data_IF_153210714788
#
_entry.id   IF_153210714788
#
_cell.length_a   1.000
_cell.length_b   1.000
_cell.length_c   1.000
_cell.angle_alpha   90.00
_cell.angle_beta   90.00
_cell.angle_gamma   90.00
#
_symmetry.space_group_name_H-M   'P 1'
#
loop_
_entity.id
_entity.type
_entity.pdbx_description
1 polymer ?
#
# COMPACT_ATOMS: atom_id res chain seq x y z
N UNK A 1 16.12 9.45 -10.72
CA UNK A 1 16.29 7.86 -10.25
C UNK A 1 16.20 7.19 -11.10
N UNK A 2 15.91 6.71 -12.31
CA UNK A 2 15.81 6.11 -13.06
C UNK A 2 16.88 5.96 -14.17
N UNK A 3 17.34 6.84 -14.20
CA UNK A 3 18.87 6.96 -15.24
C UNK A 3 19.75 6.99 -14.32
N UNK A 4 19.69 6.73 -12.93
CA UNK A 4 20.89 6.03 -11.91
C UNK A 4 21.07 4.70 -11.94
N UNK A 5 19.75 4.27 -11.51
CA UNK A 5 19.39 2.77 -11.92
C UNK A 5 19.93 2.44 -13.43
N UNK A 6 20.08 2.74 -13.69
CA UNK A 6 20.17 2.11 -15.43
C UNK A 6 21.81 2.32 -15.29
N UNK A 7 22.65 3.09 -15.05
CA UNK A 7 23.73 3.78 -14.86
C UNK A 7 24.30 2.62 -13.53
N UNK A 8 23.73 2.64 -13.00
CA UNK A 8 24.35 1.42 -11.74
C UNK A 8 24.31 0.29 -12.28
N UNK A 9 22.82 -0.14 -12.85
CA UNK A 9 23.01 -1.28 -13.49
C UNK A 9 24.15 -2.27 -14.57
N UNK A 10 24.48 -1.13 -15.64
CA UNK A 10 25.00 -1.28 -16.24
C UNK A 10 26.90 -0.88 -15.76
N UNK A 11 27.12 -0.65 -14.73
CA UNK A 11 28.10 -0.26 -14.35
C UNK A 11 29.14 -1.09 -13.36
N UNK A 12 27.99 -2.00 -12.57
CA UNK A 12 28.43 -3.28 -11.78
C UNK A 12 28.06 -4.43 -12.16
N UNK A 13 27.21 -4.62 -13.90
CA UNK A 13 27.07 -5.87 -14.72
C UNK A 13 25.97 -6.25 -13.66
N UNK A 14 25.05 -6.17 -12.82
CA UNK A 14 23.89 -6.45 -12.16
C UNK A 14 22.71 -7.09 -13.78
N UNK A 15 22.27 -7.85 -13.76
CA UNK A 15 21.44 -8.51 -14.30
C UNK A 15 20.27 -8.76 -13.22
N UNK A 16 19.68 -8.04 -13.46
CA UNK A 16 18.21 -7.67 -12.13
C UNK A 16 17.00 -7.09 -13.59
N UNK A 17 16.02 -8.35 -12.45
CA UNK A 17 14.83 -7.84 -13.00
C UNK A 17 14.59 -6.29 -12.20
N UNK A 18 14.00 -5.51 -13.05
CA UNK A 18 13.45 -4.08 -12.75
C UNK A 18 12.07 -4.55 -11.45
N UNK A 19 12.57 -4.99 -10.25
CA UNK A 19 11.50 -5.01 -9.59
C UNK A 19 11.14 -3.31 -9.17
N UNK A 20 10.79 -3.01 -9.85
CA UNK A 20 10.07 -1.86 -9.63
C UNK A 20 8.50 -1.65 -9.28
N UNK A 21 7.80 -1.28 -8.24
CA UNK A 21 6.32 -0.89 -8.25
C UNK A 21 5.40 -0.83 -10.01
N UNK A 22 6.31 -0.01 -10.40
CA UNK A 22 5.88 0.43 -11.84
C UNK A 22 5.66 -0.12 -12.73
N UNK A 23 6.83 -0.89 -13.12
CA UNK A 23 6.84 -2.29 -13.95
C UNK A 23 6.07 -2.95 -13.77
N UNK A 24 5.67 -3.78 -12.04
CA UNK A 24 4.91 -4.37 -12.19
C UNK A 24 3.38 -3.97 -12.65
N UNK A 25 3.05 -2.99 -12.44
CA UNK A 25 1.89 -2.43 -12.28
C UNK A 25 1.63 -1.83 -14.31
N UNK A 26 2.62 -1.87 -15.14
CA UNK A 26 2.78 -1.24 -16.02
C UNK A 26 1.95 -2.98 -16.74
N UNK A 27 2.93 -3.87 -16.50
CA UNK A 27 2.33 -5.25 -17.00
C UNK A 27 1.27 -5.88 -16.47
N UNK A 28 0.85 -5.22 -15.24
CA UNK A 28 -0.64 -5.74 -15.18
C UNK A 28 -1.51 -5.06 -15.89
N UNK A 29 -1.79 -3.96 -16.06
CA UNK A 29 -2.34 -2.96 -16.91
C UNK A 29 -2.68 -3.22 -18.33
N UNK A 30 -1.15 -4.00 -19.08
CA UNK A 30 -1.12 -4.09 -20.25
C UNK A 30 -1.60 -5.71 -20.51
N UNK A 31 -1.57 -6.74 -19.43
CA UNK A 31 -2.00 -8.11 -19.66
C UNK A 31 -3.47 -8.57 -19.29
N UNK A 32 -3.48 -7.67 -18.15
CA UNK A 32 -4.55 -8.11 -17.31
C UNK A 32 -5.49 -7.16 -16.97
N UNK A 33 -6.12 -5.92 -17.73
CA UNK A 33 -5.99 -4.84 -16.97
C UNK A 33 -7.85 -4.85 -16.95
N UNK A 34 -8.24 -5.72 -17.26
CA UNK A 34 -9.59 -6.02 -17.14
C UNK A 34 -10.43 -5.90 -15.44
N UNK A 35 -9.07 -7.23 -15.32
CA UNK A 35 -9.00 -7.54 -14.29
C UNK A 35 -9.23 -6.84 -12.80
N UNK A 36 -7.53 -5.89 -13.46
CA UNK A 36 -6.95 -4.88 -12.26
C UNK A 36 -8.30 -3.97 -12.09
N UNK A 37 -9.01 -3.53 -13.62
CA UNK A 37 -9.81 -2.32 -12.98
C UNK A 37 -11.06 -2.68 -12.27
N UNK A 38 -11.71 -4.12 -12.63
CA UNK A 38 -12.97 -4.63 -11.93
C UNK A 38 -12.36 -4.81 -10.27
N UNK A 39 -11.16 -5.53 -10.20
CA UNK A 39 -10.34 -5.82 -8.65
C UNK A 39 -10.69 -4.20 -7.94
N UNK A 40 -9.81 -3.13 -8.36
CA UNK A 40 -9.98 -2.20 -8.11
C UNK A 40 -11.55 -1.56 -7.69
N UNK A 41 -12.23 -1.61 -8.50
CA UNK A 41 -14.24 -0.88 -8.11
C UNK A 41 -14.50 -1.73 -7.15
N UNK A 42 -14.61 -3.19 -7.47
CA UNK A 42 -14.89 -4.26 -6.15
C UNK A 42 -14.11 -3.65 -4.74
N UNK A 43 -12.79 -3.47 -4.76
CA UNK A 43 -12.21 -3.50 -3.78
C UNK A 43 -12.66 -2.24 -3.07
N UNK A 44 -12.78 -1.13 -3.98
CA UNK A 44 -13.63 0.08 -3.05
C UNK A 44 -14.74 0.15 -2.81
N UNK A 45 -15.53 -0.89 -3.39
CA UNK A 45 -16.76 -1.19 -2.80
C UNK A 45 -17.27 -1.74 -1.76
N UNK A 46 -15.96 -2.78 -1.69
CA UNK A 46 -15.65 -3.30 -0.58
C UNK A 46 -14.95 -2.97 0.97
N UNK A 47 -14.18 -1.51 0.39
CA UNK A 47 -14.21 -0.55 1.09
C UNK A 47 -15.64 -0.34 2.28
N UNK A 48 -16.30 0.69 1.19
CA UNK A 48 -16.94 1.02 2.09
C UNK A 48 -18.13 0.38 2.61
N UNK A 49 -18.10 -1.69 2.24
CA UNK A 49 -18.87 -1.93 2.72
C UNK A 49 -18.18 -2.65 3.98
N UNK A 50 -17.03 -2.67 4.13
CA UNK A 50 -16.50 -3.16 5.48
C UNK A 50 -16.12 -2.19 6.53
N UNK A 51 -15.71 -0.94 5.54
CA UNK A 51 -16.44 0.45 6.35
C UNK A 51 -17.85 0.56 7.21
N UNK A 52 -18.72 -0.04 6.79
CA UNK A 52 -20.01 0.63 7.51
C UNK A 52 -20.07 -1.07 8.44
N UNK A 53 -20.24 -2.05 8.11
CA UNK A 53 -20.05 -3.20 9.31
C UNK A 53 -19.46 -3.28 10.55
N UNK A 54 -17.62 -2.99 10.30
CA UNK A 54 -16.63 -3.07 10.97
C UNK A 54 -16.55 -1.34 11.87
N UNK A 55 -15.70 -1.55 12.94
CA UNK A 55 -15.50 -0.22 13.13
C UNK A 55 -14.48 0.41 12.51
N UNK A 56 -13.87 0.00 11.68
CA UNK A 56 -12.78 0.79 10.52
C UNK A 56 -13.15 1.57 9.82
N UNK A 57 -13.32 2.51 10.50
CA UNK A 57 -14.51 3.56 9.79
C UNK A 57 -13.69 4.51 8.36
N UNK A 58 -12.40 4.11 8.18
CA UNK A 58 -11.54 4.91 7.43
C UNK A 58 -12.04 4.13 5.75
N UNK A 59 -12.24 5.62 5.06
CA UNK A 59 -12.12 5.38 3.74
C UNK A 59 -11.09 5.79 2.99
N UNK A 60 -10.64 4.75 2.23
CA UNK A 60 -9.40 4.88 1.73
C UNK A 60 -9.53 5.58 -0.32
N UNK A 61 -10.04 6.11 -0.33
CA UNK A 61 -10.13 7.18 -0.96
C UNK A 61 -9.53 6.73 -2.21
N UNK A 62 -9.28 6.71 -3.78
CA UNK A 62 -8.80 5.47 -4.78
C UNK A 62 -7.35 6.32 -4.84
N UNK A 63 -6.77 6.44 -4.69
CA UNK A 63 -5.47 7.17 -4.80
C UNK A 63 -4.54 6.06 -5.79
N UNK A 64 -3.16 6.97 -6.55
CA UNK A 64 -2.86 6.18 -7.38
C UNK A 64 -2.24 4.51 -7.07
N UNK A 65 -1.63 4.61 -5.07
CA UNK A 65 -0.95 3.91 -4.37
C UNK A 65 -2.71 2.38 -4.07
N UNK A 66 -3.76 2.36 -4.40
CA UNK A 66 -4.64 1.17 -4.98
C UNK A 66 -4.60 0.43 -5.96
N UNK A 67 -4.84 1.49 -7.01
CA UNK A 67 -4.21 0.58 -8.38
C UNK A 67 -2.80 0.03 -8.05
N UNK A 68 -1.80 0.63 -7.80
CA UNK A 68 -0.74 -0.22 -7.45
C UNK A 68 -0.66 -1.63 -6.56
N UNK A 69 -1.98 -2.06 -5.54
CA UNK A 69 -2.27 -2.81 -5.29
C UNK A 69 -2.54 -3.54 -5.96
N UNK A 70 -4.21 -2.77 -6.74
CA UNK A 70 -5.20 -3.63 -7.40
C UNK A 70 -4.13 -4.29 -8.47
N UNK A 71 -2.98 -3.96 -9.00
CA UNK A 71 -2.09 -4.18 -10.43
C UNK A 71 -1.42 -5.81 -9.63
N UNK A 72 -0.77 -5.60 -8.45
CA UNK A 72 0.03 -6.46 -7.67
C UNK A 72 -0.55 -7.81 -7.62
N UNK A 73 -2.14 -7.43 -6.93
CA UNK A 73 -2.85 -8.56 -6.31
C UNK A 73 -3.56 -9.30 -7.66
N UNK A 74 -3.86 -8.67 -8.63
CA UNK A 74 -4.21 -9.10 -9.86
C UNK A 74 -2.88 -9.90 -10.29
N UNK A 75 -2.07 -9.38 -10.73
CA UNK A 75 -0.69 -10.30 -11.35
C UNK A 75 -0.26 -11.58 -10.60
N UNK A 76 -0.50 -11.30 -8.87
CA UNK A 76 0.12 -12.96 -8.47
C UNK A 76 -1.48 -13.47 -8.49
N UNK A 77 -2.23 -13.41 -8.17
CA UNK A 77 -3.52 -14.54 -8.53
C UNK A 77 -3.80 -14.73 -9.74
N UNK A 78 -3.69 -13.67 -11.25
CA UNK A 78 -3.46 -14.38 -12.56
C UNK A 78 -1.84 -15.66 -12.48
N UNK A 79 -1.02 -14.94 -11.93
CA UNK A 79 0.10 -16.12 -12.10
C UNK A 79 0.19 -17.27 -11.33
N UNK A 80 -0.54 -17.37 -10.60
CA UNK A 80 -1.26 -19.05 -10.14
C UNK A 80 -2.46 -19.27 -10.46
N UNK A 81 -2.75 -19.06 -11.73
CA UNK A 81 -3.71 -19.39 -12.99
C UNK A 81 -4.76 -19.96 -12.24
N UNK A 82 -5.20 -18.46 -11.44
CA UNK A 82 -6.67 -18.28 -11.32
C UNK A 82 -7.58 -17.63 -12.10
N UNK A 83 -8.93 -18.19 -12.51
CA UNK A 83 -10.06 -17.57 -13.08
C UNK A 83 -10.32 -15.83 -12.93
N UNK A 84 -10.45 -15.45 -13.61
CA UNK A 84 -10.50 -14.04 -14.27
C UNK A 84 -11.64 -13.59 -12.91
N UNK A 85 -12.87 -13.82 -13.15
CA UNK A 85 -13.76 -13.84 -11.94
C UNK A 85 -13.02 -14.07 -10.37
N UNK A 86 -12.54 -15.36 -10.51
CA UNK A 86 -12.16 -15.49 -9.38
C UNK A 86 -11.11 -14.68 -8.54
N UNK A 87 -10.07 -14.19 -9.57
CA UNK A 87 -8.99 -12.84 -9.27
C UNK A 87 -9.71 -11.48 -9.00
N UNK A 88 -10.65 -11.14 -9.82
CA UNK A 88 -11.32 -10.06 -9.30
C UNK A 88 -12.34 -10.14 -7.80
N UNK A 89 -12.69 -11.06 -7.43
CA UNK A 89 -13.59 -11.42 -6.20
C UNK A 89 -12.38 -11.35 -4.98
N UNK A 90 -11.61 -11.88 -5.01
CA UNK A 90 -10.60 -12.39 -4.44
C UNK A 90 -9.87 -11.12 -3.91
N UNK A 91 -9.29 -10.55 -5.21
CA UNK A 91 -8.07 -9.51 -5.02
C UNK A 91 -9.15 -8.31 -4.76
N UNK A 92 -10.52 -8.15 -4.81
CA UNK A 92 -11.27 -7.23 -4.46
C UNK A 92 -11.49 -7.27 -3.14
N UNK A 93 -11.52 -8.01 -2.21
CA UNK A 93 -12.05 -8.30 -0.86
C UNK A 93 -10.74 -8.00 0.04
N UNK A 94 -9.69 -8.66 -0.81
CA UNK A 94 -8.26 -8.85 0.40
C UNK A 94 -8.24 -6.89 -0.28
N UNK A 95 -8.17 -6.03 -1.39
CA UNK A 95 -8.26 -4.85 -1.28
C UNK A 95 -8.69 -4.11 -0.46
N UNK A 96 -10.14 -4.10 -0.13
CA UNK A 96 -11.49 -3.96 0.62
C UNK A 96 -10.54 -3.63 2.05
N UNK A 97 -10.75 -5.07 2.66
CA UNK A 97 -10.20 -4.97 3.75
C UNK A 97 -8.59 -4.41 4.21
N UNK A 98 -7.91 -4.42 3.16
CA UNK A 98 -6.50 -3.94 4.00
C UNK A 98 -6.93 -2.12 4.02
N UNK A 99 -7.47 -1.83 2.58
CA UNK A 99 -8.06 -0.47 3.08
C UNK A 99 -8.27 0.10 4.18
N UNK A 100 -9.63 -0.35 4.66
CA UNK A 100 -9.89 -0.52 5.92
C UNK A 100 -8.67 -0.29 7.37
N UNK A 101 -8.25 -1.87 7.11
CA UNK A 101 -7.58 -2.57 8.69
C UNK A 101 -6.49 -1.66 8.78
N UNK A 102 -5.54 -1.22 8.17
CA UNK A 102 -4.06 -1.11 7.79
C UNK A 102 -4.29 0.30 7.93
N UNK A 103 -5.15 1.09 7.61
CA UNK A 103 -5.11 2.91 8.25
C UNK A 103 -5.71 2.67 9.63
N UNK A 104 -6.10 1.75 10.11
CA UNK A 104 -6.84 2.00 11.72
C UNK A 104 -4.95 1.43 12.16
N UNK A 105 -4.71 0.55 11.79
CA UNK A 105 -3.34 0.01 12.70
C UNK A 105 -2.47 1.25 12.92
N UNK A 106 -2.45 2.46 12.05
CA UNK A 106 -1.58 3.69 11.85
C UNK A 106 -2.03 4.51 12.61
N UNK A 107 -3.39 4.72 12.44
CA UNK A 107 -4.11 5.56 13.34
C UNK A 107 -3.82 6.41 15.06
N UNK A 108 -3.16 5.47 15.83
CA UNK A 108 -2.60 5.95 16.86
C UNK A 108 -1.54 6.77 16.97
N UNK A 109 -0.57 6.30 15.78
CA UNK A 109 0.70 6.64 15.60
C UNK A 109 0.44 8.47 15.26
N UNK A 110 -0.97 7.89 13.73
CA UNK A 110 -0.90 9.34 12.89
C UNK A 110 -1.43 10.32 14.21
N UNK A 111 -2.50 9.81 15.00
CA UNK A 111 -3.03 11.20 15.78
C UNK A 111 -2.47 11.92 16.70
N UNK A 112 -0.83 11.12 17.11
CA UNK A 112 0.31 11.81 17.58
C UNK A 112 1.13 12.79 17.36
N UNK A 113 1.43 12.43 15.84
CA UNK A 113 1.90 12.83 15.10
C UNK A 113 1.31 14.53 14.47
N UNK A 114 0.02 13.91 14.27
CA UNK A 114 -1.17 15.37 14.04
C UNK A 114 -2.04 15.80 14.58
N UNK A 115 -1.97 15.34 15.54
CA UNK A 115 -3.22 16.15 16.90
C UNK A 115 -3.98 16.08 16.14
N UNK A 116 -4.62 15.57 15.33
CA UNK A 116 -6.37 15.37 14.89
C UNK A 116 -6.47 13.78 14.58
N UNK A 117 -7.52 13.34 14.25
CA UNK A 117 -8.01 12.63 13.87
C UNK A 117 -9.14 12.08 12.58
N UNK A 118 -9.06 12.99 12.27
CA UNK A 118 -9.57 13.47 10.43
C UNK A 118 -8.87 12.69 9.69
N UNK A 119 -7.56 12.42 9.71
CA UNK A 119 -6.57 11.99 8.45
C UNK A 119 -6.05 10.86 9.02
N UNK A 120 -5.78 9.52 7.69
CA UNK A 120 -5.18 8.19 7.88
C UNK A 120 -4.45 8.36 6.74
N UNK A 121 -3.49 7.47 7.43
CA UNK A 121 -2.09 7.07 6.34
C UNK A 121 -2.73 6.33 5.23
N UNK A 122 -2.68 7.10 3.91
CA UNK A 122 -2.94 6.69 2.47
C UNK A 122 -2.38 5.76 1.53
N UNK A 123 -1.13 5.04 2.42
CA UNK A 123 -0.07 3.84 1.86
C UNK A 123 -0.29 2.63 2.48
N UNK A 124 0.14 1.96 1.57
CA UNK A 124 0.09 0.44 2.17
C UNK A 124 1.20 -0.18 2.43
N UNK A 125 2.25 0.73 3.15
CA UNK A 125 3.42 0.27 4.03
C UNK A 125 3.11 0.29 5.12
N UNK A 126 2.09 0.46 5.48
CA UNK A 126 1.43 0.79 6.80
C UNK A 126 1.84 -0.17 8.37
N UNK A 127 2.24 -1.94 7.68
CA UNK A 127 2.79 -2.54 8.62
C UNK A 127 4.58 -2.02 9.31
N UNK A 128 5.02 -1.74 8.06
CA UNK A 128 6.16 -1.47 8.78
C UNK A 128 6.26 -0.33 9.38
N UNK A 129 5.52 1.17 8.89
CA UNK A 129 5.34 2.12 10.06
C UNK A 129 4.72 1.96 10.97
N UNK A 130 3.69 1.23 11.08
CA UNK A 130 3.64 0.48 12.80
C UNK A 130 4.57 -0.04 13.50
N UNK A 131 5.40 -0.84 12.83
CA UNK A 131 6.31 -1.67 13.58
C UNK A 131 7.32 -0.68 13.73
N UNK A 132 7.90 0.24 12.59
CA UNK A 132 8.85 1.08 12.92
C UNK A 132 8.16 2.07 14.34
N UNK A 133 6.73 2.65 14.23
CA UNK A 133 6.00 3.55 15.64
C UNK A 133 6.48 2.62 17.00
N UNK A 134 6.46 1.12 16.75
CA UNK A 134 6.93 -0.09 17.67
C UNK A 134 8.09 -0.25 18.42
N UNK A 135 8.73 0.13 17.95
CA UNK A 135 10.28 0.02 17.91
C UNK A 135 10.63 1.28 18.50
N UNK A 136 9.85 2.64 17.79
CA UNK A 136 10.37 3.87 18.45
C UNK A 136 9.67 4.11 19.78
N UNK A 137 8.73 3.16 20.58
CA UNK A 137 8.14 2.92 21.98
C UNK A 137 9.38 2.76 23.03
N UNK A 138 10.30 1.50 21.97
CA UNK A 138 11.62 0.99 23.15
C UNK A 138 12.03 1.79 23.36
N UNK A 139 12.79 2.73 22.28
CA UNK A 139 13.51 3.97 22.73
C UNK A 139 12.54 5.31 22.77
N UNK A 140 11.92 5.19 23.60
CA UNK A 140 10.87 6.28 24.44
C UNK A 140 12.18 7.42 24.98
N UNK A 141 12.77 6.58 25.69
CA UNK A 141 13.74 7.71 26.51
C UNK A 141 14.64 8.80 25.51
N UNK A 142 14.40 8.47 24.12
CA UNK A 142 14.88 9.61 23.45
C UNK A 142 14.05 10.28 22.69
N UNK A 143 12.95 10.45 23.01
CA UNK A 143 11.77 10.80 21.85
C UNK A 143 12.08 12.67 22.06
N UNK A 144 12.90 13.07 22.99
CA UNK A 144 12.89 14.50 22.80
C UNK A 144 14.27 14.80 22.00
N UNK A 145 14.82 13.88 21.45
CA UNK A 145 16.17 14.04 20.38
C UNK A 145 15.44 13.65 18.93
N UNK A 146 14.84 14.81 18.78
CA UNK A 146 14.53 14.23 16.84
C UNK A 146 15.12 15.11 15.88
N UNK A 147 15.34 14.13 14.99
CA UNK A 147 15.78 14.84 13.60
C UNK A 147 15.31 16.04 13.37
N UNK A 148 14.27 16.31 13.87
CA UNK A 148 13.51 17.78 13.18
C UNK A 148 14.09 19.01 14.14
N UNK A 149 14.91 18.56 15.27
CA UNK A 149 14.90 19.98 15.85
C UNK A 149 16.17 20.46 16.06
N UNK A 150 17.31 19.31 14.67
CA UNK A 150 18.59 19.33 14.35
C UNK A 150 19.06 20.61 13.63
N UNK A 151 17.77 21.02 12.81
CA UNK A 151 17.93 22.24 12.12
C UNK A 151 16.74 23.52 12.11
N UNK A 152 16.54 23.54 13.53
CA UNK A 152 15.51 24.58 13.91
C UNK A 152 16.02 25.54 14.73
#
# INVERSE_FOLDING_TARGET
MQNFNTLFQTGFHIKGVVASPEAATALAQTEFAFVTSSTLILGFIMNLVIARITPFKNIFFTTGHSLFFACVLSLILKAHNFSDVAAIIVGGLLLGFFSAALPQLCQPFMRKITGSDATAIGHFNMVGYALSGYIGKLFSKYKDRTTEDIIG
#
